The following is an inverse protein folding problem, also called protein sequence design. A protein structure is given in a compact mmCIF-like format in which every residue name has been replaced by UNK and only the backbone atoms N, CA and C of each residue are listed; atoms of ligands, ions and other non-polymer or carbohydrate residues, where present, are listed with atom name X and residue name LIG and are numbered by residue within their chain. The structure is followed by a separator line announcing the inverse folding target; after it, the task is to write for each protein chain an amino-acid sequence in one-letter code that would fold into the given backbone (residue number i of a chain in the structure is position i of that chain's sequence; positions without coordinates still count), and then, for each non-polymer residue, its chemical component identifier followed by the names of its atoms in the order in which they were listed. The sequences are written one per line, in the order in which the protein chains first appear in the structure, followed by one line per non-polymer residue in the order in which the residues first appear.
data_IF_200047908889
#
_entry.id   IF_200047908889
#
_cell.length_a   1.000
_cell.length_b   1.000
_cell.length_c   1.000
_cell.angle_alpha   90.00
_cell.angle_beta   90.00
_cell.angle_gamma   90.00
#
_symmetry.space_group_name_H-M   'P 1'
#
loop_
_entity.id
_entity.type
_entity.pdbx_description
1 polymer ?
#
# COMPACT_ATOMS: atom_id res chain seq x y z
N UNK A 1 -52.94 25.84 -36.81
CA UNK A 1 -51.56 25.79 -36.00
C UNK A 1 -51.61 25.17 -34.52
N UNK A 2 -50.55 24.64 -34.50
CA UNK A 2 -50.54 23.49 -33.08
C UNK A 2 -49.16 22.32 -33.04
N UNK A 3 -47.94 22.93 -33.14
CA UNK A 3 -47.19 22.57 -33.48
C UNK A 3 -47.02 21.68 -32.00
N UNK A 4 -46.03 19.85 -32.11
CA UNK A 4 -45.77 19.11 -31.22
C UNK A 4 -44.46 19.36 -31.02
N UNK A 5 -44.34 19.79 -29.84
CA UNK A 5 -42.89 19.97 -28.54
C UNK A 5 -42.86 18.65 -27.72
N UNK A 6 -43.14 17.11 -28.25
CA UNK A 6 -43.07 16.16 -27.41
C UNK A 6 -41.96 15.03 -27.72
N UNK A 7 -40.69 15.81 -27.99
CA UNK A 7 -39.67 14.65 -28.74
C UNK A 7 -37.89 15.09 -27.84
N UNK A 8 -38.01 16.00 -26.90
CA UNK A 8 -36.81 16.02 -26.23
C UNK A 8 -36.82 15.60 -25.07
N UNK A 9 -37.27 15.32 -24.19
CA UNK A 9 -37.34 14.82 -23.00
C UNK A 9 -36.93 13.22 -22.87
N UNK A 10 -36.88 12.50 -23.76
CA UNK A 10 -36.58 11.21 -23.88
C UNK A 10 -35.00 10.87 -23.89
N UNK A 11 -34.67 11.36 -25.23
CA UNK A 11 -33.38 11.86 -25.42
C UNK A 11 -32.25 11.81 -24.72
N UNK A 12 -32.71 13.05 -23.43
CA UNK A 12 -31.86 13.49 -22.12
C UNK A 12 -31.57 12.57 -21.13
N UNK A 13 -33.17 11.55 -20.82
CA UNK A 13 -32.79 10.35 -19.57
C UNK A 13 -32.30 9.40 -20.84
N UNK A 14 -32.17 9.22 -21.94
CA UNK A 14 -31.20 8.14 -22.62
C UNK A 14 -29.80 8.61 -22.45
N UNK A 15 -29.18 9.48 -22.88
CA UNK A 15 -28.39 10.44 -22.21
C UNK A 15 -27.80 9.98 -21.01
N UNK A 16 -28.12 10.32 -19.59
CA UNK A 16 -27.89 10.18 -18.72
C UNK A 16 -27.38 8.79 -17.89
N UNK A 17 -28.37 7.68 -18.83
CA UNK A 17 -28.30 6.64 -17.98
C UNK A 17 -26.88 6.04 -18.80
N UNK A 18 -27.24 6.44 -20.09
CA UNK A 18 -25.19 5.83 -20.65
C UNK A 18 -24.12 6.59 -19.69
N UNK A 19 -24.55 7.99 -19.52
CA UNK A 19 -23.36 8.48 -18.35
C UNK A 19 -22.76 7.53 -16.69
N UNK A 20 -24.52 7.26 -16.59
CA UNK A 20 -24.13 6.31 -15.18
C UNK A 20 -23.49 4.99 -16.05
N UNK A 21 -23.49 4.92 -16.74
CA UNK A 21 -23.01 3.32 -17.12
C UNK A 21 -21.64 3.59 -17.38
N UNK A 22 -21.10 4.40 -17.88
CA UNK A 22 -19.49 4.68 -17.88
C UNK A 22 -19.01 5.13 -16.66
N UNK A 23 -19.51 6.22 -16.07
CA UNK A 23 -19.45 6.29 -14.42
C UNK A 23 -18.82 4.61 -13.88
N UNK A 24 -19.85 4.31 -13.78
CA UNK A 24 -19.82 2.94 -13.15
C UNK A 24 -18.87 1.94 -13.77
N UNK A 25 -18.48 1.74 -14.89
CA UNK A 25 -17.29 0.81 -15.49
C UNK A 25 -15.67 1.51 -15.05
N UNK A 26 -15.75 3.17 -14.84
CA UNK A 26 -14.61 4.27 -14.26
C UNK A 26 -14.36 3.33 -13.37
N UNK A 27 -15.33 3.63 -12.38
CA UNK A 27 -15.14 3.25 -10.68
C UNK A 27 -15.03 2.06 -10.30
N UNK A 28 -15.32 1.10 -11.36
CA UNK A 28 -14.96 -0.42 -11.04
C UNK A 28 -13.90 -0.49 -11.61
N UNK A 29 -13.72 -0.33 -12.69
CA UNK A 29 -11.76 0.18 -12.77
C UNK A 29 -10.93 0.50 -12.21
N UNK A 30 -11.46 1.78 -11.38
CA UNK A 30 -10.60 2.17 -10.33
C UNK A 30 -10.47 1.08 -8.97
N UNK A 31 -11.45 0.69 -8.75
CA UNK A 31 -11.56 -0.48 -7.49
C UNK A 31 -10.09 -1.74 -7.65
N UNK A 32 -10.40 -1.91 -9.15
CA UNK A 32 -9.72 -3.18 -9.30
C UNK A 32 -8.48 -2.41 -9.11
N UNK A 33 -7.67 -1.60 -10.14
CA UNK A 33 -6.46 -0.79 -9.78
C UNK A 33 -6.09 -0.91 -7.84
N UNK A 34 -6.67 -0.18 -7.62
CA UNK A 34 -6.41 -0.21 -5.95
C UNK A 34 -6.51 -1.36 -5.10
N UNK A 35 -7.20 -2.35 -5.33
CA UNK A 35 -7.04 -3.80 -5.01
C UNK A 35 -5.22 -4.45 -5.16
N UNK A 36 -4.95 -3.93 -6.40
CA UNK A 36 -3.93 -4.46 -6.94
C UNK A 36 -3.30 -3.90 -6.54
N UNK A 37 -3.12 -2.69 -6.55
CA UNK A 37 -2.11 -1.64 -6.08
C UNK A 37 -1.60 -2.19 -4.34
N UNK A 38 -2.84 -2.33 -3.79
CA UNK A 38 -2.76 -2.93 -2.32
C UNK A 38 -1.72 -4.09 -2.19
N UNK A 39 -1.90 -5.44 -3.14
CA UNK A 39 -1.83 -6.09 -3.00
C UNK A 39 -0.02 -6.31 -3.11
N UNK A 40 0.46 -5.48 -4.13
CA UNK A 40 1.53 -5.17 -4.31
C UNK A 40 2.87 -4.60 -3.24
N UNK A 41 1.71 -3.56 -2.88
CA UNK A 41 2.17 -2.61 -1.53
C UNK A 41 2.88 -3.67 -0.60
N UNK A 42 2.01 -4.62 -0.08
CA UNK A 42 1.63 -5.44 1.08
C UNK A 42 2.92 -6.57 0.60
N UNK A 43 2.95 -6.80 -0.67
CA UNK A 43 4.25 -8.07 -0.86
C UNK A 43 5.31 -7.57 -1.19
N UNK A 44 5.70 -6.12 -1.36
CA UNK A 44 7.05 -5.68 -1.49
C UNK A 44 7.19 -5.15 0.18
N UNK A 45 6.04 -4.77 1.09
CA UNK A 45 6.36 -4.50 2.19
C UNK A 45 7.21 -5.97 3.28
N UNK A 46 6.60 -6.88 2.83
CA UNK A 46 6.89 -8.37 3.66
C UNK A 46 8.82 -8.75 2.91
N UNK A 47 8.73 -8.12 1.71
CA UNK A 47 10.16 -8.38 0.85
C UNK A 47 11.20 -7.60 1.62
N UNK A 48 10.76 -6.41 1.44
CA UNK A 48 11.71 -5.75 2.25
C UNK A 48 12.04 -6.25 4.23
N UNK A 49 11.36 -6.55 4.46
CA UNK A 49 11.26 -7.06 6.10
C UNK A 49 12.12 -8.03 6.14
N UNK A 50 12.00 -9.31 5.00
CA UNK A 50 12.41 -10.53 4.99
C UNK A 50 14.26 -10.48 4.88
N UNK A 51 14.32 -9.13 3.74
CA UNK A 51 15.88 -8.65 3.71
C UNK A 51 16.42 -8.12 4.86
N UNK A 52 16.11 -7.30 5.51
CA UNK A 52 15.94 -6.58 6.76
C UNK A 52 16.08 -7.84 7.82
N UNK A 53 15.24 -8.58 8.48
CA UNK A 53 15.49 -9.76 9.19
C UNK A 53 16.49 -10.67 8.81
N UNK A 54 16.69 -10.86 7.54
CA UNK A 54 17.97 -12.30 7.01
C UNK A 54 19.48 -11.01 7.32
N UNK A 55 19.22 -9.61 7.11
CA UNK A 55 21.27 -8.93 7.37
C UNK A 55 21.14 -9.14 8.77
N UNK A 56 20.08 -8.58 9.50
CA UNK A 56 20.24 -8.57 10.94
C UNK A 56 20.14 -10.34 11.78
N UNK A 57 19.57 -11.05 11.08
CA UNK A 57 20.35 -12.94 11.88
C UNK A 57 21.77 -13.14 11.20
N UNK A 58 22.21 -12.89 10.37
CA UNK A 58 23.02 -13.07 9.97
C UNK A 58 24.48 -12.05 10.57
N UNK A 59 23.91 -10.95 11.13
CA UNK A 59 25.02 -10.20 11.90
C UNK A 59 24.89 -10.48 13.36
N UNK A 60 23.66 -11.50 13.73
CA UNK A 60 23.79 -11.90 14.94
C UNK A 60 24.16 -12.97 15.22
N UNK A 61 24.37 -13.79 14.36
CA UNK A 61 25.32 -14.84 13.59
C UNK A 61 26.88 -14.49 13.88
N UNK A 62 27.12 -14.03 13.25
CA UNK A 62 28.49 -13.52 13.69
C UNK A 62 29.25 -12.89 14.59
N UNK A 63 27.96 -12.00 15.08
CA UNK A 63 28.25 -10.80 16.45
C UNK A 63 28.48 -12.32 17.51
N UNK A 64 27.62 -13.53 17.64
CA UNK A 64 27.94 -14.55 18.47
C UNK A 64 28.71 -15.53 18.32
N UNK A 65 28.88 -15.86 16.92
CA UNK A 65 30.26 -17.06 16.81
C UNK A 65 31.79 -15.68 16.85
N UNK A 66 31.73 -14.66 16.74
CA UNK A 66 33.04 -13.90 16.39
C UNK A 66 33.78 -13.45 18.37
N UNK A 67 32.98 -13.19 19.37
CA UNK A 67 33.58 -12.99 20.20
C UNK A 67 34.83 -13.89 20.78
N UNK A 68 36.12 -12.98 20.71
CA UNK A 68 37.57 -13.81 21.35
C UNK A 68 37.46 -13.47 22.66
N UNK A 69 37.48 -14.61 23.01
CA UNK A 69 37.85 -15.20 24.77
C UNK A 69 36.71 -15.73 25.09
N UNK A 70 36.34 -16.78 24.34
CA UNK A 70 35.23 -17.66 24.64
C UNK A 70 35.60 -19.14 24.75
N UNK A 71 37.01 -19.20 25.67
CA UNK A 71 37.83 -20.03 26.19
C UNK A 71 37.62 -20.49 27.79
N UNK A 72 37.01 -19.26 28.11
CA UNK A 72 36.84 -19.53 29.62
C UNK A 72 35.04 -19.69 29.84
N UNK A 73 34.93 -21.18 30.47
CA UNK A 73 33.60 -21.90 30.66
C UNK A 73 32.42 -21.13 31.53
N UNK A 74 33.22 -19.73 32.24
CA UNK A 74 32.23 -19.15 33.37
C UNK A 74 31.11 -18.12 32.44
N UNK A 75 31.57 -17.51 31.37
CA UNK A 75 30.73 -16.85 30.18
C UNK A 75 29.63 -17.35 29.37
N UNK A 76 29.65 -18.87 29.65
CA UNK A 76 28.38 -19.08 28.20
C UNK A 76 27.56 -19.76 28.99
N UNK A 77 27.50 -19.76 29.86
CA UNK A 77 26.12 -20.19 30.84
C UNK A 77 24.95 -18.39 30.53
N UNK A 78 25.66 -17.14 30.89
CA UNK A 78 24.96 -15.89 30.66
C UNK A 78 24.76 -15.57 29.20
N UNK A 79 25.68 -16.36 28.27
CA UNK A 79 25.29 -16.01 27.11
C UNK A 79 24.34 -16.98 26.62
N UNK A 80 24.16 -17.92 26.85
CA UNK A 80 23.38 -18.79 26.41
C UNK A 80 21.94 -18.56 26.80
N UNK A 81 21.63 -17.68 28.49
CA UNK A 81 20.23 -17.34 28.68
C UNK A 81 19.98 -16.17 27.97
N UNK A 82 20.98 -15.51 27.76
CA UNK A 82 20.77 -13.59 26.71
C UNK A 82 20.05 -14.53 25.79
N UNK A 83 20.93 -15.29 25.08
CA UNK A 83 20.48 -15.90 23.88
C UNK A 83 18.55 -16.26 23.71
N UNK A 84 18.47 -17.24 24.43
CA UNK A 84 17.30 -18.29 24.82
C UNK A 84 16.21 -17.29 24.72
N UNK A 85 16.23 -16.40 25.86
CA UNK A 85 15.24 -15.11 25.97
C UNK A 85 15.31 -14.21 24.68
N UNK A 86 16.08 -13.75 23.83
CA UNK A 86 16.18 -13.04 22.62
C UNK A 86 15.44 -14.08 21.78
N UNK A 87 15.93 -15.49 20.97
CA UNK A 87 15.01 -15.74 20.23
C UNK A 87 13.83 -16.38 20.58
N UNK A 88 13.37 -16.50 22.25
CA UNK A 88 11.98 -16.53 22.58
C UNK A 88 11.54 -15.40 22.22
N UNK A 89 11.89 -14.08 22.65
CA UNK A 89 11.05 -12.61 22.62
C UNK A 89 11.00 -12.73 21.05
N UNK A 90 12.12 -12.80 20.41
CA UNK A 90 11.66 -13.02 18.22
C UNK A 90 10.66 -13.69 17.49
N UNK A 91 10.62 -15.34 18.11
CA UNK A 91 9.79 -16.12 17.92
C UNK A 91 8.71 -16.01 18.47
N UNK A 92 7.95 -15.50 19.66
CA UNK A 92 7.51 -14.95 20.09
C UNK A 92 6.52 -13.57 19.20
N UNK A 93 7.06 -13.04 19.12
CA UNK A 93 7.09 -11.57 18.28
C UNK A 93 6.55 -12.11 16.55
N UNK A 94 7.45 -12.68 15.69
CA UNK A 94 7.55 -13.12 14.50
C UNK A 94 6.12 -14.63 14.53
N UNK A 95 5.67 -15.15 15.70
CA UNK A 95 4.43 -15.86 15.26
C UNK A 95 3.09 -15.09 15.90
N UNK A 96 3.40 -14.30 16.92
CA UNK A 96 1.98 -12.85 16.67
C UNK A 96 1.94 -12.10 15.39
N UNK A 97 3.07 -11.77 14.61
CA UNK A 97 2.63 -10.79 13.55
C UNK A 97 2.94 -10.92 12.71
N UNK A 98 3.38 -11.88 12.08
CA UNK A 98 3.67 -12.93 11.19
C UNK A 98 5.14 -12.48 10.41
N UNK A 99 5.83 -11.92 11.39
CA UNK A 99 6.73 -10.91 10.89
C UNK A 99 7.87 -9.80 12.16
N UNK A 100 8.46 -9.02 12.22
CA UNK A 100 8.62 -7.92 13.25
C UNK A 100 7.70 -7.03 13.37
N UNK A 101 6.53 -6.83 12.43
CA UNK A 101 5.48 -5.72 12.44
C UNK A 101 6.50 -4.48 11.13
N UNK A 102 7.43 -4.16 10.59
CA UNK A 102 8.20 -3.32 9.88
C UNK A 102 6.94 -3.36 8.17
N UNK A 103 7.09 -4.60 7.95
CA UNK A 103 6.09 -4.82 6.66
C UNK A 103 4.40 -3.92 6.90
N UNK A 104 4.20 -4.14 8.00
CA UNK A 104 3.33 -3.15 8.47
C UNK A 104 3.41 -1.63 8.53
N UNK A 105 4.44 -0.97 9.53
CA UNK A 105 4.50 0.16 9.12
C UNK A 105 4.68 0.55 7.60
N UNK A 106 5.47 0.06 6.85
CA UNK A 106 5.99 0.37 5.09
C UNK A 106 4.50 0.44 4.44
N UNK A 107 3.92 -0.63 4.33
CA UNK A 107 2.41 -1.08 3.47
C UNK A 107 1.68 0.36 4.47
N UNK A 108 1.49 0.58 5.65
CA UNK A 108 0.88 1.62 5.97
C UNK A 108 1.33 2.88 5.31
N UNK A 109 2.48 3.19 5.63
CA UNK A 109 2.83 4.54 4.89
C UNK A 109 2.91 4.43 3.29
N UNK A 110 2.98 3.44 2.64
CA UNK A 110 2.85 3.39 0.99
C UNK A 110 1.34 3.70 0.76
N UNK A 111 0.41 2.93 1.22
CA UNK A 111 -1.05 3.16 1.12
C UNK A 111 -1.47 4.42 0.98
N UNK A 112 -0.91 5.31 2.65
CA UNK A 112 -1.33 6.80 2.31
C UNK A 112 -0.51 7.17 1.34
N UNK A 113 0.59 6.75 1.00
CA UNK A 113 1.63 7.73 -0.37
C UNK A 113 0.64 7.42 -1.56
N UNK A 114 -0.02 6.57 -1.59
CA UNK A 114 -0.62 5.62 -2.93
C UNK A 114 -2.34 6.60 -2.86
N UNK A 115 -2.94 7.15 -1.55
CA UNK A 115 -4.04 7.44 -1.52
C UNK A 115 -3.60 9.29 -1.95
N UNK A 116 -2.33 9.79 -1.61
CA UNK A 116 -2.23 11.34 -2.01
C UNK A 116 -1.66 11.36 -3.33
N UNK A 117 -1.54 10.31 -4.03
CA UNK A 117 -0.88 10.16 -5.19
C UNK A 117 -1.88 10.19 -6.30
N UNK A 118 -3.22 9.50 -6.09
CA UNK A 118 -4.66 9.01 -6.55
C UNK A 118 -5.12 10.56 -6.06
N UNK A 119 -5.61 11.24 -5.44
CA UNK A 119 -6.19 12.40 -5.04
C UNK A 119 -5.46 13.62 -5.93
N UNK A 120 -3.90 13.80 -6.52
CA UNK A 120 -3.70 14.46 -7.20
C UNK A 120 -3.61 14.14 -8.54
N UNK A 121 -3.81 12.65 -9.06
CA UNK A 121 -4.36 12.76 -10.19
C UNK A 121 -5.51 12.48 -10.56
N UNK A 122 -6.80 12.51 -9.56
CA UNK A 122 -8.29 13.05 -9.74
C UNK A 122 -8.22 14.45 -9.85
N UNK A 123 -7.27 15.31 -10.16
CA UNK A 123 -7.29 16.56 -10.43
C UNK A 123 -6.73 16.90 -11.70
N UNK A 124 -7.57 16.76 -12.72
CA UNK A 124 -7.65 17.69 -13.63
C UNK A 124 -9.03 17.77 -14.42
N UNK A 125 -9.71 18.84 -14.88
CA UNK A 125 -10.58 19.16 -15.94
C UNK A 125 -11.16 20.84 -15.23
N UNK A 126 -10.81 21.38 -14.58
CA UNK A 126 -12.04 22.13 -14.23
C UNK A 126 -11.12 24.34 -14.53
N UNK A 127 -10.19 24.19 -15.57
CA UNK A 127 -9.40 25.48 -15.70
C UNK A 127 -9.17 24.95 -16.70
N UNK A 128 -9.97 25.26 -18.27
CA UNK A 128 -9.87 25.47 -19.73
C UNK A 128 -10.89 26.37 -20.47
N UNK A 129 -12.10 26.06 -19.57
CA UNK A 129 -13.41 26.74 -20.50
C UNK A 129 -13.11 28.15 -20.01
N UNK A 130 -12.78 29.15 -20.48
CA UNK A 130 -12.77 30.69 -20.63
C UNK A 130 -13.14 30.52 -22.25
N UNK A 131 -14.86 30.39 -22.26
CA UNK A 131 -15.78 31.02 -23.15
C UNK A 131 -15.23 32.84 -23.53
N UNK A 132 -15.24 33.20 -24.35
CA UNK A 132 -16.50 33.40 -25.53
C UNK A 132 -14.92 34.10 -26.84
N UNK A 133 -16.09 33.56 -27.51
CA UNK A 133 -16.44 33.91 -29.00
C UNK A 133 -16.41 35.22 -29.86
N UNK A 134 -15.77 34.68 -31.07
CA UNK A 134 -16.05 35.77 -32.09
C UNK A 134 -17.27 36.10 -32.65
N UNK A 135 -17.09 37.21 -32.52
CA UNK A 135 -17.79 38.27 -33.92
C UNK A 135 -18.00 39.90 -33.04
N UNK A 136 -16.93 40.16 -34.13
CA UNK A 136 -17.87 41.51 -34.75
C UNK A 136 -17.14 42.43 -35.73
#
# INVERSE_FOLDING_TARGET
MGTSMMGLGSLAAQSSALQSGQDRLIQQARSEKAETDDAKIEKGSKEFESVLLGSWLQQAEQSFASVPGAEDDEDEAGRDQVMNYGVQALSQSLAASGGIGIAKMVSKAMHAAADKAYAQHAAPAATDSKQVDGKH
#
